data_IF_996526010097
#
_entry.id   IF_996526010097
#
_cell.length_a   1.000
_cell.length_b   1.000
_cell.length_c   1.000
_cell.angle_alpha   90.00
_cell.angle_beta   90.00
_cell.angle_gamma   90.00
#
_symmetry.space_group_name_H-M   'P 1'
#
loop_
_entity.id
_entity.type
_entity.pdbx_description
1 polymer ?
#
# COMPACT_ATOMS: atom_id res chain seq x y z
N UNK A 1 -22.75 3.36 25.63
CA UNK A 1 -22.39 1.74 25.93
C UNK A 1 -22.05 1.85 24.05
N UNK A 2 -21.05 0.50 24.08
CA UNK A 2 -20.01 0.39 23.16
C UNK A 2 -21.56 0.49 21.53
N UNK A 3 -21.50 1.84 20.56
CA UNK A 3 -22.25 0.97 19.56
C UNK A 3 -22.56 -0.06 18.83
N UNK A 4 -21.55 -0.69 18.41
CA UNK A 4 -21.54 -2.03 18.01
C UNK A 4 -22.17 -2.73 18.61
N UNK A 5 -22.53 -2.72 19.58
CA UNK A 5 -23.03 -4.05 20.75
C UNK A 5 -24.56 -3.55 20.40
N UNK A 6 -24.49 -2.61 19.92
CA UNK A 6 -26.61 -2.39 19.82
C UNK A 6 -26.60 -3.56 18.62
N UNK A 7 -25.85 -3.28 17.44
CA UNK A 7 -26.01 -4.36 16.26
C UNK A 7 -25.21 -5.80 16.44
N UNK A 8 -25.62 -5.86 17.60
CA UNK A 8 -25.24 -7.25 17.64
C UNK A 8 -23.66 -8.05 17.89
N UNK A 9 -22.97 -7.01 17.80
CA UNK A 9 -21.75 -7.05 17.18
C UNK A 9 -20.80 -7.17 18.71
N UNK A 10 -20.02 -8.29 18.81
CA UNK A 10 -19.04 -8.33 19.97
C UNK A 10 -17.46 -7.57 20.26
N UNK A 11 -17.46 -7.08 18.78
CA UNK A 11 -16.16 -6.83 18.97
C UNK A 11 -16.41 -5.27 17.87
N UNK A 12 -15.44 -4.36 17.34
CA UNK A 12 -15.27 -3.24 16.81
C UNK A 12 -15.35 -4.18 15.58
N UNK A 13 -15.91 -3.43 14.11
CA UNK A 13 -15.60 -4.31 12.96
C UNK A 13 -14.27 -3.50 12.45
N UNK A 14 -14.25 -2.12 12.75
CA UNK A 14 -12.78 -1.87 11.95
C UNK A 14 -12.08 -1.74 12.97
N UNK A 15 -12.06 -2.41 13.87
CA UNK A 15 -10.39 -2.23 14.96
C UNK A 15 -9.52 -3.73 14.53
N UNK A 16 -8.10 -3.34 14.57
CA UNK A 16 -7.15 -3.99 13.43
C UNK A 16 -6.86 -3.52 12.90
N UNK A 17 -5.79 -4.33 12.23
CA UNK A 17 -5.72 -4.93 10.68
C UNK A 17 -6.28 -6.02 10.72
N UNK A 18 -5.87 -6.10 8.58
CA UNK A 18 -6.77 -7.58 8.32
C UNK A 18 -5.77 -8.35 8.28
N UNK A 19 -5.70 -9.60 9.02
CA UNK A 19 -4.66 -10.31 9.36
C UNK A 19 -4.98 -11.68 8.31
N UNK A 20 -5.36 -11.95 7.37
CA UNK A 20 -5.80 -13.14 6.58
C UNK A 20 -6.12 -12.59 4.94
N UNK A 21 -5.59 -13.38 4.05
CA UNK A 21 -5.44 -12.88 2.53
C UNK A 21 -6.84 -12.86 2.26
N UNK A 22 -7.66 -13.58 2.67
CA UNK A 22 -9.10 -13.84 2.67
C UNK A 22 -10.17 -12.56 2.78
N UNK A 23 -9.37 -12.02 4.07
CA UNK A 23 -10.27 -11.05 4.61
C UNK A 23 -9.53 -9.39 4.05
N UNK A 24 -9.15 -9.37 2.61
CA UNK A 24 -8.89 -8.16 1.72
C UNK A 24 -9.69 -7.98 0.47
N UNK A 25 -9.99 -6.81 1.05
CA UNK A 25 -11.09 -6.74 0.06
C UNK A 25 -10.42 -6.19 -1.28
N UNK A 26 -10.89 -6.95 -2.59
CA UNK A 26 -9.99 -6.38 -4.00
C UNK A 26 -10.72 -6.03 -4.84
N UNK A 27 -11.00 -4.75 -5.56
CA UNK A 27 -11.23 -4.15 -6.26
C UNK A 27 -10.63 -4.86 -7.58
N UNK A 28 -11.16 -4.75 -9.06
CA UNK A 28 -10.64 -5.24 -10.22
C UNK A 28 -8.98 -3.94 -10.00
N UNK A 29 -9.21 -2.88 -9.86
CA UNK A 29 -8.00 -2.38 -10.15
C UNK A 29 -7.31 -2.76 -9.30
N UNK A 30 -7.22 -2.64 -7.95
CA UNK A 30 -6.68 -3.17 -6.51
C UNK A 30 -6.20 -4.46 -6.72
N UNK A 31 -6.93 -5.71 -7.40
CA UNK A 31 -6.39 -6.67 -7.70
C UNK A 31 -5.36 -6.79 -8.90
N UNK A 32 -5.47 -6.07 -9.42
CA UNK A 32 -4.50 -5.55 -10.67
C UNK A 32 -3.29 -4.57 -10.25
N UNK A 33 -3.42 -3.83 -9.12
CA UNK A 33 -2.30 -3.30 -8.52
C UNK A 33 -1.23 -4.39 -8.04
N UNK A 34 -2.04 -5.47 -7.08
CA UNK A 34 -1.50 -7.15 -6.37
C UNK A 34 -0.60 -7.56 -7.17
N UNK A 35 -1.11 -8.02 -8.80
CA UNK A 35 -0.62 -8.24 -9.26
C UNK A 35 0.66 -7.88 -9.93
N UNK A 36 0.29 -6.62 -10.14
CA UNK A 36 1.25 -5.78 -10.94
C UNK A 36 2.80 -6.06 -9.70
N UNK A 37 2.32 -5.76 -8.60
CA UNK A 37 3.10 -5.80 -7.42
C UNK A 37 4.19 -6.72 -7.13
N UNK A 38 3.48 -8.33 -7.45
CA UNK A 38 3.82 -9.71 -7.86
C UNK A 38 5.09 -10.10 -8.73
N UNK A 39 4.15 -8.78 -9.91
CA UNK A 39 4.97 -9.82 -10.99
C UNK A 39 6.37 -8.74 -11.31
N UNK A 40 6.26 -7.32 -10.67
CA UNK A 40 7.73 -6.51 -10.47
C UNK A 40 8.56 -7.35 -9.49
N UNK A 41 8.14 -8.40 -8.46
CA UNK A 41 9.04 -8.89 -7.29
C UNK A 41 9.81 -9.76 -8.78
N UNK A 42 8.85 -10.53 -9.14
CA UNK A 42 9.63 -11.50 -10.40
C UNK A 42 10.13 -11.65 -10.82
N UNK A 43 9.77 -10.35 -12.28
CA UNK A 43 10.64 -9.77 -13.47
C UNK A 43 11.99 -8.74 -13.28
N UNK A 44 12.30 -8.25 -11.85
CA UNK A 44 13.00 -7.38 -11.60
C UNK A 44 12.59 -5.95 -12.13
N UNK A 45 11.48 -5.45 -12.45
CA UNK A 45 11.35 -3.85 -12.72
C UNK A 45 11.28 -3.18 -11.36
N UNK A 46 10.89 -1.55 -11.72
CA UNK A 46 10.64 -0.72 -10.94
C UNK A 46 9.34 -0.28 -10.87
N UNK A 47 8.89 -0.09 -9.36
CA UNK A 47 7.48 0.39 -9.47
C UNK A 47 7.15 1.22 -8.66
N UNK A 48 6.14 2.50 -8.31
CA UNK A 48 5.97 3.22 -6.62
C UNK A 48 4.17 2.91 -7.24
N UNK A 49 4.23 2.46 -6.11
CA UNK A 49 2.65 2.50 -5.37
C UNK A 49 2.47 3.57 -4.23
N UNK A 50 1.35 4.30 -5.00
CA UNK A 50 1.05 5.81 -4.48
C UNK A 50 -0.54 5.42 -3.92
N UNK A 51 -0.41 6.42 -3.00
CA UNK A 51 -2.20 6.46 -2.67
C UNK A 51 -2.13 7.39 -1.35
N UNK A 52 -3.43 7.75 -1.16
CA UNK A 52 -3.48 8.71 0.47
C UNK A 52 -3.29 8.15 1.89
N UNK A 53 -3.08 8.67 3.01
CA UNK A 53 -3.68 7.91 3.92
C UNK A 53 -4.42 7.32 4.40
N UNK A 54 -4.34 5.77 4.96
CA UNK A 54 -5.64 5.18 4.75
C UNK A 54 -6.31 4.55 3.32
N UNK A 55 -5.32 4.38 2.02
CA UNK A 55 -5.92 4.04 1.05
C UNK A 55 -6.00 2.53 1.04
N UNK A 56 -5.18 1.69 1.97
CA UNK A 56 -5.23 0.66 2.03
C UNK A 56 -3.66 0.01 1.46
N UNK A 57 -2.39 1.01 0.65
CA UNK A 57 -1.17 0.17 0.68
C UNK A 57 -0.40 -0.81 1.60
N UNK A 58 -0.31 -0.42 2.21
CA UNK A 58 0.15 -1.94 3.58
C UNK A 58 -0.28 -2.80 3.32
N UNK A 59 -1.96 -2.75 2.94
CA UNK A 59 -3.13 -3.84 2.69
C UNK A 59 -3.03 -4.45 1.12
N UNK A 60 -2.35 -3.87 0.66
CA UNK A 60 -2.32 -4.29 -0.68
C UNK A 60 -1.10 -4.81 -0.86
N UNK A 61 0.32 -4.49 -0.23
CA UNK A 61 1.35 -4.85 -0.62
C UNK A 61 1.54 -6.23 0.21
N UNK A 62 0.75 -6.42 1.78
CA UNK A 62 0.82 -7.65 2.31
C UNK A 62 0.47 -9.19 1.74
N UNK A 63 -0.96 -8.50 1.20
CA UNK A 63 -1.57 -9.14 -0.04
C UNK A 63 -0.42 -9.96 -0.84
N UNK A 64 0.29 -8.96 -1.85
CA UNK A 64 1.18 -9.50 -2.55
C UNK A 64 2.33 -10.01 -2.19
N UNK A 65 2.67 -9.71 -1.02
CA UNK A 65 3.83 -10.86 -0.32
C UNK A 65 3.28 -11.90 -0.05
N UNK A 66 2.16 -11.77 0.77
CA UNK A 66 1.71 -12.79 1.17
C UNK A 66 1.61 -14.27 -0.34
N UNK A 67 1.32 -13.99 -1.11
CA UNK A 67 0.83 -14.16 -2.22
C UNK A 67 2.05 -15.30 -2.80
N UNK A 68 3.69 -14.47 -2.61
CA UNK A 68 4.75 -14.38 -3.02
C UNK A 68 5.29 -15.77 -1.94
N UNK A 69 4.77 -15.98 -0.65
CA UNK A 69 4.86 -16.84 0.59
C UNK A 69 4.10 -18.55 -0.31
N UNK A 70 2.93 -18.24 0.02
CA UNK A 70 1.94 -19.27 0.06
C UNK A 70 2.55 -19.73 -1.59
N UNK A 71 2.81 -19.32 -2.85
CA UNK A 71 3.22 -20.04 -3.95
C UNK A 71 4.42 -20.64 -4.19
N UNK A 72 5.30 -19.97 -2.32
CA UNK A 72 6.55 -21.03 -2.32
C UNK A 72 7.85 -20.17 -3.31
N UNK A 73 7.12 -18.57 -3.69
CA UNK A 73 8.14 -18.15 -5.24
C UNK A 73 9.78 -17.86 -4.17
N UNK A 74 10.81 -18.47 -4.53
CA UNK A 74 12.28 -17.69 -4.00
C UNK A 74 12.37 -16.40 -4.44
N UNK A 75 11.81 -15.30 -3.54
CA UNK A 75 12.17 -14.19 -3.30
C UNK A 75 11.91 -13.71 -2.22
N UNK A 76 13.37 -13.02 -2.26
CA UNK A 76 13.98 -12.62 -0.34
C UNK A 76 13.42 -10.49 -0.84
N UNK A 77 12.18 -10.50 0.37
CA UNK A 77 12.27 -9.27 0.64
C UNK A 77 13.15 -8.26 1.13
N UNK A 78 13.86 -7.22 1.26
CA UNK A 78 14.86 -6.31 1.91
C UNK A 78 14.15 -5.18 1.52
N UNK A 79 14.11 -4.57 2.95
CA UNK A 79 13.12 -3.45 3.57
C UNK A 79 14.60 -3.17 4.62
N UNK A 80 15.10 -2.28 3.96
CA UNK A 80 15.49 -0.64 4.69
C UNK A 80 15.01 -0.33 6.43
N UNK A 81 15.49 -0.96 7.63
CA UNK A 81 14.82 -0.45 8.65
C UNK A 81 14.99 1.04 9.30
N UNK A 82 14.94 2.02 7.98
CA UNK A 82 15.10 3.79 8.88
C UNK A 82 14.08 4.14 9.30
N UNK A 83 13.86 4.63 10.17
CA UNK A 83 13.25 5.48 10.79
C UNK A 83 12.94 6.75 10.11
N UNK A 84 14.08 7.47 9.76
CA UNK A 84 13.71 8.28 9.13
C UNK A 84 13.94 8.26 7.87
N UNK A 85 13.09 7.84 6.75
CA UNK A 85 13.29 7.90 4.92
C UNK A 85 13.89 9.28 4.80
N UNK A 86 14.29 10.17 4.84
CA UNK A 86 14.43 11.37 4.16
C UNK A 86 16.23 11.10 4.83
N UNK A 87 16.87 10.48 5.85
CA UNK A 87 17.91 10.14 5.64
C UNK A 87 18.34 8.79 5.06
N UNK A 88 17.56 8.50 4.23
CA UNK A 88 17.77 6.64 3.87
C UNK A 88 18.70 7.38 2.72
N UNK A 89 20.22 6.88 3.06
CA UNK A 89 21.41 7.17 2.20
C UNK A 89 21.65 5.72 1.67
N UNK A 90 22.74 5.96 0.48
CA UNK A 90 22.89 4.35 -0.75
C UNK A 90 22.92 3.44 0.57
N UNK A 91 24.13 4.11 1.16
CA UNK A 91 24.56 2.65 2.42
C UNK A 91 24.11 2.11 3.05
N UNK A 92 23.22 2.96 3.58
CA UNK A 92 22.33 2.04 4.25
C UNK A 92 21.40 1.14 3.37
N UNK A 93 21.07 1.10 2.49
CA UNK A 93 20.53 0.58 1.25
C UNK A 93 21.34 -1.16 0.74
N UNK A 94 22.69 -0.78 0.85
CA UNK A 94 23.31 -1.60 0.86
C UNK A 94 23.53 -2.16 1.98
N UNK A 95 23.41 -2.10 2.89
CA UNK A 95 23.54 -2.53 4.51
C UNK A 95 22.33 -3.23 4.70
N UNK A 96 21.03 -2.80 3.95
CA UNK A 96 19.74 -3.98 4.57
C UNK A 96 19.93 -4.97 2.93
N UNK A 97 20.38 -4.95 2.19
CA UNK A 97 20.70 -5.84 0.96
C UNK A 97 21.81 -6.89 1.74
N UNK A 98 22.67 -6.57 2.30
CA UNK A 98 23.55 -7.49 2.96
C UNK A 98 23.21 -7.94 3.95
N UNK A 99 22.56 -7.79 5.18
CA UNK A 99 21.92 -8.13 6.02
C UNK A 99 20.51 -9.26 5.69
N UNK A 100 19.70 -8.66 5.03
CA UNK A 100 18.58 -9.73 4.46
C UNK A 100 18.95 -10.28 3.65
N UNK A 101 20.19 -10.78 2.56
CA UNK A 101 20.31 -11.60 1.92
C UNK A 101 21.64 -12.12 2.16
N UNK A 102 22.46 -12.11 3.30
CA UNK A 102 23.46 -13.19 3.51
C UNK A 102 23.68 -13.09 5.31
N UNK A 103 24.49 -13.50 5.92
CA UNK A 103 25.04 -14.22 7.26
C UNK A 103 26.31 -12.74 7.18
N UNK A 104 27.04 -12.33 5.84
CA UNK A 104 28.12 -11.38 6.17
C UNK A 104 27.57 -10.39 6.77
N UNK A 105 28.70 -9.26 7.53
CA UNK A 105 28.97 -8.41 7.98
C UNK A 105 29.25 -7.13 6.84
N UNK A 106 28.43 -6.21 6.95
CA UNK A 106 28.65 -4.99 5.95
C UNK A 106 30.34 -4.40 5.82
N UNK A 107 30.52 -4.35 4.67
CA UNK A 107 31.97 -3.81 4.78
C UNK A 107 32.08 -2.25 5.04
N UNK A 108 33.20 -1.51 5.48
CA UNK A 108 33.21 0.11 5.67
C UNK A 108 32.76 0.72 4.90
N UNK A 109 33.57 0.73 3.89
CA UNK A 109 33.74 1.77 2.61
C UNK A 109 32.48 1.44 1.07
N UNK A 110 31.75 2.36 1.20
CA UNK A 110 30.47 2.24 -0.12
C UNK A 110 31.44 1.83 -1.34
N UNK A 111 32.21 1.75 -1.92
CA UNK A 111 32.87 1.12 -3.02
C UNK A 111 33.07 -0.64 -2.52
N UNK A 112 33.75 -0.82 -1.47
CA UNK A 112 33.38 -2.56 -1.04
C UNK A 112 32.15 -2.82 -0.75
N UNK A 113 31.04 -1.96 0.12
CA UNK A 113 29.73 -2.55 0.05
C UNK A 113 29.24 -2.92 -1.33
N UNK A 114 29.12 -1.96 -2.46
CA UNK A 114 28.46 -1.93 -3.87
C UNK A 114 28.92 -3.07 -4.30
N UNK A 115 30.63 -3.74 -4.50
CA UNK A 115 31.32 -5.03 -4.88
C UNK A 115 30.94 -6.46 -3.61
N UNK A 116 30.55 -5.61 -2.82
CA UNK A 116 29.55 -7.11 -1.77
C UNK A 116 28.56 -7.15 -2.06
N UNK A 117 27.41 -5.95 -2.12
CA UNK A 117 25.96 -6.03 -3.11
C UNK A 117 26.20 -6.73 -4.25
N UNK A 118 26.55 -6.52 -5.18
CA UNK A 118 26.80 -7.39 -6.50
C UNK A 118 26.75 -8.94 -6.35
N UNK A 119 27.64 -9.02 -5.31
CA UNK A 119 28.58 -10.37 -5.54
C UNK A 119 27.04 -11.15 -4.44
N UNK A 120 26.79 -10.65 -3.88
CA UNK A 120 25.79 -11.49 -2.86
C UNK A 120 24.37 -11.69 -3.88
N UNK A 121 24.01 -10.53 -4.70
CA UNK A 121 22.92 -10.58 -5.07
C UNK A 121 22.91 -11.75 -6.08
N UNK A 122 24.07 -11.90 -6.99
CA UNK A 122 24.65 -12.73 -8.25
C UNK A 122 24.64 -13.97 -7.56
N UNK A 123 25.25 -14.42 -6.78
CA UNK A 123 25.07 -15.79 -5.65
C UNK A 123 23.92 -15.79 -5.40
N UNK A 124 23.19 -15.18 -5.14
CA UNK A 124 21.84 -15.85 -4.46
C UNK A 124 20.74 -16.12 -5.37
N UNK A 125 21.00 -15.33 -6.84
CA UNK A 125 20.06 -15.17 -8.25
C UNK A 125 20.55 -16.51 -8.58
N UNK A 126 21.72 -16.97 -9.03
CA UNK A 126 22.20 -18.21 -9.28
C UNK A 126 21.79 -19.51 -8.34
N UNK A 127 21.38 -19.08 -7.27
CA UNK A 127 20.76 -20.19 -6.61
C UNK A 127 19.60 -20.54 -6.59
N UNK A 128 19.16 -19.31 -7.65
CA UNK A 128 17.31 -19.18 -8.03
C UNK A 128 16.98 -18.35 -7.12
N UNK A 129 17.15 -17.47 -6.44
CA UNK A 129 16.32 -16.87 -5.47
C UNK A 129 16.01 -15.04 -6.67
N UNK A 130 14.92 -14.50 -6.31
CA UNK A 130 15.17 -13.14 -6.91
C UNK A 130 14.78 -12.40 -5.98
N UNK A 131 15.19 -10.59 -5.90
CA UNK A 131 15.13 -9.78 -4.64
C UNK A 131 14.31 -9.02 -5.53
N UNK A 132 14.19 -8.83 -4.11
CA UNK A 132 12.79 -6.85 -4.27
C UNK A 132 12.93 -6.20 -3.35
N UNK A 133 13.75 -4.84 -3.14
CA UNK A 133 13.87 -3.66 -2.51
C UNK A 133 12.96 -3.03 -2.51
N UNK A 134 11.97 -2.65 -1.20
CA UNK A 134 10.93 -2.38 -0.81
C UNK A 134 11.21 -1.41 -0.24
N UNK A 135 10.86 -0.13 -0.03
CA UNK A 135 11.03 1.25 0.25
C UNK A 135 9.57 2.09 0.79
N UNK A 136 9.43 1.77 2.15
CA UNK A 136 7.53 2.53 2.55
C UNK A 136 7.94 3.52 3.21
N UNK A 137 7.46 4.85 2.72
CA UNK A 137 7.04 5.88 3.33
C UNK A 137 8.63 6.99 1.73
N UNK A 138 8.18 6.17 0.79
CA UNK A 138 9.07 6.58 -0.19
C UNK A 138 8.63 7.80 -0.56
N UNK A 139 7.77 8.64 -0.39
CA UNK A 139 7.82 10.38 -0.47
C UNK A 139 8.48 11.30 -0.04
N UNK A 140 9.31 10.49 1.69
CA UNK A 140 10.08 11.32 1.99
C UNK A 140 11.37 11.19 1.31
N UNK A 141 11.97 10.29 0.44
CA UNK A 141 12.90 9.53 0.06
C UNK A 141 14.03 11.46 -0.93
N UNK A 142 15.00 11.90 -0.63
CA UNK A 142 15.83 12.64 -1.38
C UNK A 142 16.21 12.36 -2.58
N UNK A 143 15.90 13.35 -3.65
CA UNK A 143 16.37 12.78 -4.88
C UNK A 143 17.27 12.46 -5.28
N UNK A 144 18.73 12.95 -4.47
CA UNK A 144 19.86 12.27 -4.64
C UNK A 144 19.64 10.74 -4.49
N UNK A 145 19.57 10.36 -2.97
CA UNK A 145 18.97 8.83 -3.25
C UNK A 145 17.89 8.19 -4.36
N UNK A 146 16.62 9.02 -4.43
CA UNK A 146 16.09 8.43 -5.95
C UNK A 146 16.87 8.30 -7.61
N UNK A 147 18.15 8.84 -7.00
CA UNK A 147 19.15 8.79 -8.55
C UNK A 147 19.93 7.41 -8.34
N UNK A 148 20.17 7.02 -7.00
CA UNK A 148 20.96 5.73 -6.47
C UNK A 148 20.53 4.77 -7.00
N UNK A 149 19.05 4.70 -6.98
CA UNK A 149 18.02 3.40 -6.79
C UNK A 149 18.13 3.15 -8.39
N UNK A 150 18.27 3.74 -9.85
CA UNK A 150 18.54 3.52 -10.83
C UNK A 150 19.77 2.38 -10.85
N UNK A 151 20.83 2.58 -9.92
CA UNK A 151 22.50 2.01 -10.02
C UNK A 151 22.20 0.64 -9.45
N UNK A 152 21.25 0.67 -8.27
CA UNK A 152 20.83 -0.85 -7.92
C UNK A 152 19.75 -1.87 -8.74
N UNK A 153 19.24 -0.65 -9.51
CA UNK A 153 18.43 -1.66 -10.33
C UNK A 153 19.20 -1.98 -11.81
N UNK A 154 20.13 -1.70 -12.33
CA UNK A 154 20.94 -1.63 -13.66
C UNK A 154 21.83 -2.95 -12.82
N UNK A 155 21.92 -3.30 -11.92
CA UNK A 155 22.64 -4.82 -11.18
C UNK A 155 21.93 -6.00 -12.11
N UNK A 156 22.97 -6.50 -12.54
CA UNK A 156 22.32 -7.86 -13.99
C UNK A 156 23.80 -8.97 -13.67
N UNK A 157 22.86 -9.85 -13.97
CA UNK A 157 23.73 -11.26 -14.14
C UNK A 157 22.94 -11.92 -15.67
N UNK A 158 23.96 -11.61 -16.32
CA UNK A 158 23.76 -12.03 -17.95
C UNK A 158 22.51 -10.95 -18.56
N UNK A 159 21.51 -11.34 -18.45
CA UNK A 159 19.81 -10.49 -19.23
C UNK A 159 18.99 -10.63 -17.91
N UNK A 160 19.58 -10.92 -17.19
CA UNK A 160 18.36 -11.05 -15.62
C UNK A 160 18.89 -10.01 -14.80
N UNK A 161 17.52 -9.15 -14.43
CA UNK A 161 18.08 -7.80 -13.35
C UNK A 161 18.17 -8.96 -12.03
N UNK A 162 18.70 -7.84 -11.03
CA UNK A 162 19.23 -8.90 -9.87
C UNK A 162 18.59 -8.36 -8.62
N UNK A 163 17.53 -7.39 -8.52
CA UNK A 163 16.97 -6.20 -7.79
C UNK A 163 15.96 -5.70 -8.44
N UNK A 164 14.63 -5.98 -8.06
CA UNK A 164 13.14 -5.22 -8.08
C UNK A 164 13.04 -4.16 -7.27
N UNK A 165 12.70 -2.97 -7.69
CA UNK A 165 12.33 -2.14 -6.55
C UNK A 165 10.86 -1.50 -6.69
N UNK A 166 10.73 -1.64 -5.43
CA UNK A 166 9.16 -1.37 -5.26
C UNK A 166 8.98 -0.20 -4.15
N UNK A 167 8.31 1.15 -4.49
CA UNK A 167 8.36 2.37 -3.57
C UNK A 167 6.81 2.00 -3.06
N UNK A 168 7.00 2.54 -2.35
CA UNK A 168 4.94 2.75 -1.49
C UNK A 168 5.41 3.91 -0.38
N UNK A 169 4.59 5.38 -1.07
CA UNK A 169 4.36 6.52 -0.40
C UNK A 169 3.16 6.88 -0.77
N UNK A 170 2.59 8.16 -0.27
CA UNK A 170 1.78 8.95 -0.85
C UNK A 170 1.79 9.69 -1.60
N UNK A 171 0.66 10.47 -2.12
CA UNK A 171 0.44 11.07 -3.69
C UNK A 171 1.63 12.16 -3.79
N UNK A 172 2.00 12.78 -2.84
CA UNK A 172 3.24 13.80 -2.78
C UNK A 172 4.14 13.44 -3.62
N UNK A 173 4.35 12.27 -3.89
CA UNK A 173 5.58 11.14 -4.62
C UNK A 173 5.74 11.60 -5.95
N UNK A 174 4.21 12.03 -6.54
CA UNK A 174 3.98 12.41 -7.39
C UNK A 174 4.49 13.42 -8.04
N UNK A 175 5.09 14.52 -7.10
CA UNK A 175 5.90 15.69 -7.71
C UNK A 175 7.26 15.26 -7.68
N UNK A 176 7.68 14.12 -6.83
CA UNK A 176 9.40 13.80 -7.28
C UNK A 176 9.43 12.83 -8.54
N UNK A 177 8.66 12.21 -9.02
CA UNK A 177 8.02 11.71 -10.14
C UNK A 177 7.88 12.27 -11.72
N UNK A 178 7.53 13.93 -11.41
CA UNK A 178 7.65 14.76 -12.16
C UNK A 178 9.05 14.91 -13.08
N UNK A 179 9.18 14.50 -14.40
CA UNK A 179 10.65 15.01 -14.84
C UNK A 179 10.96 16.36 -15.53
N UNK A 180 9.99 16.79 -15.42
CA UNK A 180 9.30 18.57 -15.92
C UNK A 180 9.96 19.06 -14.30
N UNK A 181 9.85 19.00 -13.24
CA UNK A 181 10.07 19.09 -11.69
C UNK A 181 11.65 18.55 -11.20
N UNK A 182 12.07 17.46 -11.84
CA UNK A 182 13.09 16.91 -10.91
C UNK A 182 13.76 16.44 -12.71
N UNK A 183 14.41 17.29 -13.51
CA UNK A 183 15.55 16.62 -14.53
C UNK A 183 16.50 16.24 -14.49
N UNK A 184 17.20 16.07 -13.58
CA UNK A 184 18.17 15.65 -12.62
C UNK A 184 17.85 14.24 -12.24
N UNK A 185 16.89 13.89 -11.82
CA UNK A 185 16.40 12.29 -11.81
C UNK A 185 15.87 11.12 -12.84
N UNK A 186 15.21 12.41 -14.17
CA UNK A 186 14.66 11.75 -15.12
C UNK A 186 14.59 10.35 -15.34
N UNK A 187 16.32 10.23 -15.88
CA UNK A 187 16.90 8.34 -16.07
C UNK A 187 16.12 7.58 -14.96
N UNK A 188 15.87 7.51 -13.71
CA UNK A 188 15.24 7.08 -12.75
C UNK A 188 13.47 6.90 -13.17
N UNK A 189 12.95 8.38 -12.68
CA UNK A 189 11.89 8.48 -13.47
C UNK A 189 11.39 7.61 -14.34
N UNK A 190 11.74 7.66 -15.82
CA UNK A 190 10.61 7.19 -16.52
C UNK A 190 11.15 5.25 -16.75
N UNK A 191 11.94 5.26 -15.47
CA UNK A 191 11.57 3.40 -15.34
C UNK A 191 10.90 3.01 -14.45
N UNK A 192 10.23 3.95 -13.45
CA UNK A 192 8.95 3.44 -12.32
C UNK A 192 7.92 3.47 -12.80
N UNK A 193 7.44 2.84 -12.87
CA UNK A 193 5.55 2.65 -13.28
C UNK A 193 5.00 2.83 -11.85
N UNK A 194 4.51 4.02 -12.25
CA UNK A 194 3.69 4.61 -11.18
C UNK A 194 2.27 3.74 -11.18
N UNK A 195 1.48 3.30 -10.28
CA UNK A 195 0.21 2.90 -9.74
C UNK A 195 -0.15 3.29 -8.55
N UNK A 196 -1.48 4.14 -8.93
CA UNK A 196 -2.17 4.44 -7.94
C UNK A 196 -3.44 3.74 -7.46
N UNK A 197 -3.43 4.08 -6.27
CA UNK A 197 -4.86 3.40 -5.08
C UNK A 197 -5.54 4.84 -5.08
N UNK A 198 -7.31 4.89 -5.99
CA UNK A 198 -7.98 5.64 -5.99
C UNK A 198 -8.58 5.36 -4.83
N UNK A 199 -9.57 6.25 -4.65
CA UNK A 199 -10.89 6.49 -3.77
C UNK A 199 -11.87 5.31 -4.32
N UNK A 200 -12.66 5.17 -3.21
CA UNK A 200 -14.21 4.70 -3.96
C UNK A 200 -14.88 5.55 -4.41
N UNK A 201 -16.17 5.23 -5.96
CA UNK A 201 -16.59 5.95 -6.28
C UNK A 201 -18.27 6.22 -6.00
N UNK A 202 -18.81 5.03 -5.56
CA UNK A 202 -19.72 4.62 -5.36
C UNK A 202 -20.43 4.03 -3.95
N UNK A 203 -21.66 4.20 -3.81
CA UNK A 203 -22.15 3.29 -2.24
C UNK A 203 -22.13 2.21 -2.37
N UNK A 204 -21.82 1.57 -3.94
CA UNK A 204 -22.00 0.03 -4.09
C UNK A 204 -20.63 -0.30 -3.47
N UNK A 205 -19.89 0.23 -4.04
CA UNK A 205 -18.53 -0.19 -3.71
C UNK A 205 -18.20 -0.01 -2.32
N UNK A 206 -18.58 0.77 -1.86
CA UNK A 206 -18.59 0.82 -0.36
C UNK A 206 -19.50 -0.17 0.67
N UNK A 207 -20.90 -0.51 -0.03
CA UNK A 207 -21.52 -1.77 0.56
C UNK A 207 -20.61 -2.62 0.22
N UNK A 208 -19.96 -3.31 -0.80
CA UNK A 208 -19.66 -4.40 -1.41
C UNK A 208 -17.52 -4.71 -0.12
N UNK A 209 -17.41 -2.72 0.07
CA UNK A 209 -16.10 -3.19 1.34
C UNK A 209 -16.92 -3.36 2.42
N UNK A 210 -17.54 -3.11 3.08
CA UNK A 210 -18.53 -3.29 4.59
C UNK A 210 -19.14 -4.74 4.39
N UNK A 211 -19.60 -5.08 3.39
CA UNK A 211 -19.82 -6.79 3.44
C UNK A 211 -18.44 -7.65 4.16
N UNK A 212 -17.60 -7.48 3.28
CA UNK A 212 -16.44 -8.30 4.25
C UNK A 212 -16.09 -7.87 5.22
N UNK A 213 -15.99 -6.72 5.64
CA UNK A 213 -16.12 -6.36 6.99
C UNK A 213 -16.96 -7.25 8.43
N UNK A 214 -17.83 -7.05 7.74
CA UNK A 214 -19.42 -7.44 8.71
C UNK A 214 -19.19 -8.87 8.71
N UNK A 215 -18.79 -9.67 7.33
CA UNK A 215 -18.63 -11.00 7.17
C UNK A 215 -18.20 -11.51 8.09
N UNK A 216 -17.07 -10.94 8.23
CA UNK A 216 -15.81 -11.42 9.04
C UNK A 216 -16.14 -11.57 10.49
N UNK A 217 -17.46 -10.78 11.45
CA UNK A 217 -18.24 -10.90 12.53
C UNK A 217 -19.47 -11.81 12.84
N UNK A 218 -19.66 -12.55 11.10
CA UNK A 218 -20.52 -12.86 11.27
C UNK A 218 -21.85 -12.43 10.47
N UNK A 219 -22.18 -11.04 10.74
CA UNK A 219 -23.01 -10.18 10.52
C UNK A 219 -23.58 -10.46 9.00
N UNK A 220 -24.45 -9.60 8.78
CA UNK A 220 -24.91 -9.62 7.17
C UNK A 220 -25.02 -7.64 7.37
N UNK A 221 -24.03 -7.08 6.20
CA UNK A 221 -24.19 -5.74 6.61
C UNK A 221 -25.56 -5.22 6.24
N UNK A 222 -26.53 -5.61 5.57
CA UNK A 222 -27.67 -5.41 5.53
C UNK A 222 -28.48 -4.94 7.39
N UNK A 223 -28.22 -5.85 7.92
CA UNK A 223 -28.71 -5.68 8.75
C UNK A 223 -28.22 -4.57 9.72
N UNK A 224 -27.24 -3.83 9.58
CA UNK A 224 -26.14 -2.67 10.34
C UNK A 224 -26.28 -1.78 9.32
N UNK A 225 -26.03 -1.43 8.14
CA UNK A 225 -25.90 -0.29 7.57
C UNK A 225 -26.60 -0.68 5.98
N UNK A 226 -27.97 0.23 5.42
CA UNK A 226 -28.86 0.13 4.28
C UNK A 226 -27.56 0.31 2.84
N UNK A 227 -28.22 -0.19 1.57
CA UNK A 227 -27.65 0.67 0.79
C UNK A 227 -27.67 2.34 0.52
N UNK A 228 -28.54 2.57 0.88
CA UNK A 228 -29.01 4.07 0.72
C UNK A 228 -27.71 4.81 1.65
N UNK A 229 -28.31 3.89 2.82
CA UNK A 229 -26.91 4.84 3.90
C UNK A 229 -25.62 4.59 3.09
N UNK A 230 -25.16 3.71 3.13
CA UNK A 230 -23.70 3.17 1.70
C UNK A 230 -23.75 4.44 0.92
N UNK A 231 -25.07 5.04 0.14
CA UNK A 231 -24.92 6.09 -1.13
C UNK A 231 -24.60 7.05 -0.15
N UNK A 232 -25.34 7.57 1.22
CA UNK A 232 -25.30 9.09 1.74
C UNK A 232 -23.70 9.19 2.36
N UNK A 233 -23.15 7.63 2.73
CA UNK A 233 -21.38 7.76 3.08
C UNK A 233 -20.84 8.32 1.99
N UNK A 234 -21.01 7.75 0.17
CA UNK A 234 -20.30 7.92 -0.80
C UNK A 234 -20.61 9.56 -0.74
N UNK A 235 -21.36 9.95 -1.07
CA UNK A 235 -21.96 11.40 -0.95
C UNK A 235 -21.35 12.41 -0.06
N UNK A 236 -21.34 12.17 1.56
CA UNK A 236 -20.77 12.74 2.94
C UNK A 236 -18.80 12.59 2.24
N UNK A 237 -18.65 11.93 1.79
CA UNK A 237 -16.93 11.45 1.07
C UNK A 237 -16.82 12.28 -0.21
N UNK A 238 -17.55 12.61 -0.82
CA UNK A 238 -17.23 13.71 -1.89
C UNK A 238 -16.51 14.93 -1.10
N UNK A 239 -15.64 15.51 -1.85
CA UNK A 239 -15.02 16.97 -1.81
C UNK A 239 -15.21 17.42 -2.97
N UNK A 240 -15.14 19.27 -2.67
CA UNK A 240 -15.49 19.95 -4.08
C UNK A 240 -13.96 20.99 -4.26
N UNK A 241 -13.24 21.04 -4.98
CA UNK A 241 -12.26 21.47 -4.98
C UNK A 241 -12.51 23.07 -5.56
N UNK A 242 -11.59 24.47 -4.94
CA UNK A 242 -11.78 26.06 -5.44
C UNK A 242 -12.46 25.63 -7.06
N UNK A 243 -12.30 25.38 -7.61
CA UNK A 243 -12.60 24.89 -9.39
C UNK A 243 -13.85 24.29 -9.44
N UNK A 244 -14.89 24.15 -8.56
CA UNK A 244 -15.82 23.66 -8.75
C UNK A 244 -15.46 21.46 -9.28
N UNK A 245 -14.48 21.23 -9.28
CA UNK A 245 -14.34 19.97 -9.52
C UNK A 245 -14.68 18.92 -8.21
N UNK A 246 -15.83 17.87 -8.47
CA UNK A 246 -16.07 17.38 -7.44
C UNK A 246 -15.29 16.03 -7.31
N UNK A 247 -14.70 15.80 -6.30
CA UNK A 247 -13.51 14.07 -5.90
C UNK A 247 -14.46 13.47 -5.06
N UNK A 248 -13.72 12.45 -4.82
CA UNK A 248 -14.31 10.97 -3.52
C UNK A 248 -12.81 11.21 -3.18
N UNK A 249 -13.08 11.02 -1.59
CA UNK A 249 -12.10 10.77 -0.88
C UNK A 249 -12.49 9.39 0.24
N UNK A 250 -13.44 8.80 -0.58
CA UNK A 250 -14.08 7.49 0.35
C UNK A 250 -12.89 6.32 0.20
N UNK A 251 -11.36 6.69 0.89
CA UNK A 251 -10.76 5.86 1.54
C UNK A 251 -10.96 4.72 2.48
N UNK A 252 -10.41 3.46 2.71
CA UNK A 252 -11.18 2.39 4.02
C UNK A 252 -11.06 3.16 4.83
N UNK A 253 -10.10 3.66 4.95
CA UNK A 253 -9.90 4.67 6.57
C UNK A 253 -10.87 5.55 6.79
N UNK A 254 -11.39 6.51 5.70
CA UNK A 254 -12.41 7.13 6.04
C UNK A 254 -14.04 6.67 6.41
N UNK A 255 -13.77 5.83 5.28
CA UNK A 255 -15.32 4.86 5.50
C UNK A 255 -15.09 3.95 6.76
N UNK A 256 -14.36 3.53 7.00
CA UNK A 256 -14.46 3.17 8.09
C UNK A 256 -14.81 3.57 9.71
N UNK A 257 -14.45 5.09 9.85
CA UNK A 257 -14.31 6.14 10.38
C UNK A 257 -15.67 6.95 10.96
N UNK A 258 -16.59 6.91 9.38
CA UNK A 258 -17.62 7.58 9.03
C UNK A 258 -18.94 6.59 9.58
N UNK A 259 -18.43 5.52 8.87
CA UNK A 259 -19.13 3.85 9.12
C UNK A 259 -19.46 4.08 11.18
N UNK A 260 -18.73 4.22 11.54
CA UNK A 260 -18.05 4.01 12.64
C UNK A 260 -19.01 4.90 13.74
N UNK A 261 -19.04 6.63 13.19
CA UNK A 261 -19.82 7.50 13.92
C UNK A 261 -20.97 7.60 13.08
N UNK A 262 -21.83 6.76 12.18
CA UNK A 262 -22.85 6.96 11.96
C UNK A 262 -23.47 5.41 12.81
N UNK A 263 -22.80 4.21 12.93
CA UNK A 263 -23.20 3.24 14.43
C UNK A 263 -23.42 4.27 15.59
N UNK A 264 -22.61 5.02 16.15
CA UNK A 264 -22.74 5.75 17.47
C UNK A 264 -23.98 6.15 17.34
N UNK A 265 -24.31 7.29 16.26
CA UNK A 265 -25.58 8.35 16.34
C UNK A 265 -26.89 7.28 15.96
N UNK A 266 -26.88 6.04 14.94
CA UNK A 266 -28.16 5.72 15.23
C UNK A 266 -28.14 4.33 16.56
N UNK A 267 -27.26 4.52 17.02
CA UNK A 267 -27.86 4.10 18.88
C UNK A 267 -28.00 5.09 19.72
N UNK A 268 -27.66 6.26 19.33
CA UNK A 268 -27.75 7.28 20.09
C UNK A 268 -29.16 7.98 19.91
N UNK A 269 -29.61 7.78 18.56
CA UNK A 269 -31.35 8.11 17.75
C UNK A 269 -32.53 6.84 18.14
N UNK A 270 -31.24 5.78 18.79
CA UNK A 270 -32.56 4.60 19.56
C UNK A 270 -32.37 4.01 17.74
N UNK A 271 -32.43 3.85 16.37
CA UNK A 271 -32.73 3.62 15.06
C UNK A 271 -31.89 2.01 15.07
N UNK A 272 -33.00 1.33 14.43
CA UNK A 272 -32.29 -0.43 14.33
C UNK A 272 -31.43 -0.59 13.32
N UNK A 273 -31.28 0.04 12.33
CA UNK A 273 -30.14 0.37 11.39
C UNK A 273 -29.55 1.29 11.05
N UNK A 274 -28.49 1.72 10.24
CA UNK A 274 -27.61 3.25 9.84
C UNK A 274 -28.27 3.25 8.15
N UNK A 275 -29.46 4.24 8.13
CA UNK A 275 -29.67 4.37 6.82
C UNK A 275 -29.64 5.82 6.48
N UNK A 276 -29.71 6.26 5.00
CA UNK A 276 -29.62 8.20 4.86
C UNK A 276 -29.54 8.82 5.95
N UNK A 277 -31.13 8.43 6.88
CA UNK A 277 -31.17 9.77 7.54
C UNK A 277 -30.52 9.60 8.87
N UNK A 278 -29.89 9.09 9.21
CA UNK A 278 -28.67 8.83 10.08
C UNK A 278 -27.58 9.67 9.72
N UNK A 279 -26.99 8.75 8.65
CA UNK A 279 -25.84 9.50 8.10
C UNK A 279 -26.09 11.11 7.34
N UNK A 280 -26.97 11.50 7.42
CA UNK A 280 -27.33 12.71 6.87
C UNK A 280 -27.22 13.59 8.38
N UNK A 281 -27.42 13.06 9.37
CA UNK A 281 -27.67 13.95 10.53
C UNK A 281 -26.49 14.26 11.06
N UNK A 282 -25.43 13.44 10.75
CA UNK A 282 -24.24 13.60 10.86
C UNK A 282 -23.41 14.79 10.03
#
# INVERSE_FOLDING_TARGET
MKAYKKFGLFQDPFNGDVTKAEDVFLTDETRFVAEFLYQTAKAGGMVALLGESGSGKTTIRRYAMDRIQSEGQKIKIIAPRSIDKARLTTSAICDAIIQDCSAEKPRRTLEAKSRQVERILTNSSRAGYNHVLMIEEAHDLSIPTLKYLKRFWELEDGFKKLLAIVLIGQTEMKAKLDESQNWEAREVIRRIEVLELKPFGTGEEIASYLDIKFKRLGKERAKIITDDGCEALAEKLRKQTRRAVVYSVAYPLLINNWTRRAMNAAAELGAEVVDSDVVNSL
#
